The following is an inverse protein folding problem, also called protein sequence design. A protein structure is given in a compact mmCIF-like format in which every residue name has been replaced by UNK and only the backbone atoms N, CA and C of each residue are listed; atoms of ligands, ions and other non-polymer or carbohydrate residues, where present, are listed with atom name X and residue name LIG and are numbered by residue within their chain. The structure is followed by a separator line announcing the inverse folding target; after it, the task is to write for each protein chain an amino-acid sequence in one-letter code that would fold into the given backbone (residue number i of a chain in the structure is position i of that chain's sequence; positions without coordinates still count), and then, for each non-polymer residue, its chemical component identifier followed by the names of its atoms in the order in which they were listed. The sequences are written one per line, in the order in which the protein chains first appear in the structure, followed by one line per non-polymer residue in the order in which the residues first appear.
data_IF_670482785036
#
_entry.id   IF_670482785036
#
_cell.length_a   1.000
_cell.length_b   1.000
_cell.length_c   1.000
_cell.angle_alpha   90.00
_cell.angle_beta   90.00
_cell.angle_gamma   90.00
#
_symmetry.space_group_name_H-M   'P 1'
#
loop_
_entity.id
_entity.type
_entity.pdbx_description
1 polymer ?
#
# COMPACT_ATOMS: atom_id res chain seq x y z
N UNK A 1 17.68 -26.32 -9.73
CA UNK A 1 17.57 -24.93 -9.53
C UNK A 1 18.33 -23.83 -10.12
N UNK A 2 18.00 -22.88 -10.63
CA UNK A 2 18.64 -21.72 -11.49
C UNK A 2 19.51 -20.99 -10.45
N UNK A 3 20.61 -21.01 -10.78
CA UNK A 3 21.75 -20.07 -9.67
C UNK A 3 21.36 -18.52 -10.00
N UNK A 4 20.84 -18.22 -8.81
CA UNK A 4 20.70 -16.43 -8.58
C UNK A 4 21.50 -15.77 -9.30
N UNK A 5 21.63 -15.36 -10.31
CA UNK A 5 22.69 -13.98 -10.97
C UNK A 5 22.63 -13.33 -10.14
N UNK A 6 23.81 -13.11 -9.37
CA UNK A 6 24.47 -11.80 -8.53
C UNK A 6 24.17 -10.75 -9.33
N UNK A 7 23.51 -9.64 -9.20
CA UNK A 7 22.77 -8.70 -10.11
C UNK A 7 23.75 -7.66 -8.92
N UNK A 8 24.88 -6.90 -9.75
CA UNK A 8 25.29 -5.67 -8.98
C UNK A 8 24.37 -4.93 -8.28
N UNK A 9 25.67 -4.32 -7.44
CA UNK A 9 25.63 -3.45 -6.00
C UNK A 9 25.94 -1.87 -7.15
N UNK A 10 25.71 -0.88 -6.91
CA UNK A 10 26.17 0.27 -7.42
C UNK A 10 25.76 1.72 -6.49
N UNK A 11 27.02 2.28 -6.11
CA UNK A 11 26.94 2.92 -4.84
C UNK A 11 26.73 3.97 -5.58
N UNK A 12 26.63 4.79 -4.70
CA UNK A 12 26.06 6.76 -4.18
C UNK A 12 25.50 7.33 -5.88
N UNK A 13 24.54 6.64 -6.07
CA UNK A 13 23.91 6.76 -7.26
C UNK A 13 22.70 7.72 -6.88
N UNK A 14 22.95 8.93 -7.90
CA UNK A 14 21.62 10.31 -7.67
C UNK A 14 20.52 10.13 -8.46
N UNK A 15 19.62 10.12 -7.56
CA UNK A 15 18.14 9.85 -8.51
C UNK A 15 18.15 10.87 -8.90
N UNK A 16 17.52 10.62 -10.82
CA UNK A 16 17.57 12.28 -11.81
C UNK A 16 15.96 12.47 -11.73
N UNK A 17 15.05 11.97 -11.93
CA UNK A 17 13.66 12.05 -11.98
C UNK A 17 12.50 10.66 -11.70
N UNK A 18 11.68 11.02 -11.70
CA UNK A 18 10.44 9.96 -11.87
C UNK A 18 9.88 9.60 -12.69
N UNK A 19 9.47 8.64 -12.76
CA UNK A 19 8.45 7.79 -13.85
C UNK A 19 7.22 7.54 -13.33
N UNK A 20 6.31 6.84 -14.37
CA UNK A 20 4.97 6.51 -13.91
C UNK A 20 5.01 5.72 -13.12
N UNK A 21 3.69 5.59 -12.25
CA UNK A 21 3.78 4.61 -11.12
C UNK A 21 4.10 5.05 -10.15
N UNK A 22 4.96 6.21 -9.65
CA UNK A 22 5.70 6.97 -8.74
C UNK A 22 6.94 6.07 -8.15
N UNK A 23 7.42 5.60 -9.69
CA UNK A 23 9.10 4.69 -9.37
C UNK A 23 9.42 6.31 -9.51
N UNK A 24 10.86 6.58 -8.64
CA UNK A 24 12.05 6.79 -9.30
C UNK A 24 12.77 6.38 -10.49
N UNK A 25 13.49 7.28 -10.78
CA UNK A 25 14.43 6.59 -11.94
C UNK A 25 15.37 7.32 -12.08
N UNK A 26 16.93 6.52 -12.76
CA UNK A 26 18.10 7.04 -13.42
C UNK A 26 18.45 6.59 -14.07
N UNK A 27 19.69 7.34 -14.89
CA UNK A 27 19.99 6.31 -16.16
C UNK A 27 21.93 5.70 -15.58
N UNK A 28 21.99 4.34 -15.66
CA UNK A 28 22.98 4.05 -15.42
C UNK A 28 23.61 3.30 -16.58
N UNK A 29 24.69 3.81 -16.82
CA UNK A 29 25.11 3.20 -18.16
C UNK A 29 24.23 3.25 -19.64
N UNK A 30 23.81 4.15 -19.37
CA UNK A 30 22.81 4.69 -20.53
C UNK A 30 21.27 4.16 -19.96
N UNK A 31 21.56 2.73 -19.06
CA UNK A 31 20.04 2.42 -19.03
C UNK A 31 19.11 2.77 -17.97
N UNK A 32 17.64 2.84 -18.27
CA UNK A 32 16.72 3.58 -17.73
C UNK A 32 17.01 2.43 -16.29
N UNK A 33 16.89 2.90 -15.43
CA UNK A 33 16.82 2.31 -13.82
C UNK A 33 15.54 2.42 -13.06
N UNK A 34 15.05 1.97 -12.26
CA UNK A 34 13.33 2.00 -11.73
C UNK A 34 13.65 1.53 -10.18
N UNK A 35 13.92 2.58 -9.67
CA UNK A 35 14.17 2.64 -7.91
C UNK A 35 12.43 2.83 -6.93
N UNK A 36 12.01 2.10 -6.72
CA UNK A 36 10.76 2.29 -5.66
C UNK A 36 11.53 3.31 -3.95
N UNK A 37 10.57 4.55 -3.54
CA UNK A 37 10.86 4.76 -2.30
C UNK A 37 11.99 5.82 -2.60
N UNK A 38 12.34 6.48 -3.59
CA UNK A 38 12.82 7.22 -3.63
C UNK A 38 12.51 8.57 -4.11
N UNK A 39 13.10 9.77 -4.32
CA UNK A 39 12.97 11.33 -4.85
C UNK A 39 14.07 11.88 -5.47
N UNK A 40 13.96 12.23 -6.50
CA UNK A 40 15.09 13.20 -7.47
C UNK A 40 15.59 13.83 -6.14
N UNK A 41 17.06 13.83 -6.45
CA UNK A 41 18.28 14.39 -5.21
C UNK A 41 18.23 13.54 -4.63
N UNK A 42 17.88 12.21 -4.37
CA UNK A 42 18.57 11.63 -3.04
C UNK A 42 19.74 10.69 -3.95
N UNK A 43 20.69 10.88 -2.60
CA UNK A 43 21.99 9.67 -3.27
C UNK A 43 21.92 8.28 -2.23
N UNK A 44 21.65 7.21 -3.08
CA UNK A 44 21.52 5.82 -3.07
C UNK A 44 22.37 4.76 -3.54
N UNK A 45 22.62 3.75 -2.32
CA UNK A 45 22.89 3.10 -3.05
C UNK A 45 22.27 2.06 -3.46
N UNK A 46 22.26 0.84 -4.56
CA UNK A 46 21.08 0.53 -5.18
C UNK A 46 21.68 -0.65 -5.44
N UNK A 47 20.76 -1.88 -5.34
CA UNK A 47 20.92 -3.31 -5.60
C UNK A 47 19.71 -3.51 -6.51
N UNK A 48 20.61 -3.76 -7.99
CA UNK A 48 19.98 -4.05 -9.36
C UNK A 48 19.09 -5.67 -8.43
N UNK A 49 17.53 -5.47 -8.99
CA UNK A 49 17.12 -6.81 -9.02
C UNK A 49 16.32 -7.75 -9.76
N UNK A 50 16.80 -6.25 -11.15
CA UNK A 50 16.57 -7.15 -12.36
C UNK A 50 16.79 -6.40 -13.43
N UNK A 51 17.62 -6.84 -14.82
CA UNK A 51 18.42 -6.56 -15.52
C UNK A 51 17.86 -7.11 -17.02
N UNK A 52 17.44 -6.25 -18.03
CA UNK A 52 16.74 -6.20 -19.60
C UNK A 52 17.63 -5.77 -19.94
N UNK A 53 17.36 -5.82 -21.65
CA UNK A 53 17.96 -4.83 -22.41
C UNK A 53 17.81 -3.22 -22.47
N UNK A 54 16.46 -3.06 -22.69
CA UNK A 54 15.58 -1.35 -22.03
C UNK A 54 15.78 -1.26 -21.09
N UNK A 55 16.07 -1.86 -19.96
CA UNK A 55 15.96 -0.93 -18.23
C UNK A 55 16.24 -2.21 -17.68
N UNK A 56 16.02 -1.20 -16.16
CA UNK A 56 16.95 -2.20 -15.16
C UNK A 56 15.62 -1.70 -13.65
N UNK A 57 15.46 -2.90 -13.08
CA UNK A 57 14.46 -2.66 -11.39
C UNK A 57 15.70 -2.40 -10.81
N UNK A 58 15.75 -1.68 -9.43
CA UNK A 58 16.89 -1.71 -8.10
C UNK A 58 16.09 -1.54 -7.06
N UNK A 59 16.50 -1.78 -5.76
CA UNK A 59 15.83 -1.34 -4.35
C UNK A 59 17.08 -0.64 -3.90
N UNK A 60 16.79 0.35 -2.81
CA UNK A 60 17.15 1.14 -1.96
C UNK A 60 18.08 -0.19 -1.00
N UNK A 61 19.33 -0.29 -0.95
CA UNK A 61 20.25 -0.63 0.09
C UNK A 61 20.51 0.41 1.03
N UNK A 62 21.14 1.72 0.85
CA UNK A 62 21.32 2.21 2.08
C UNK A 62 21.23 3.72 1.28
N UNK A 63 20.15 4.74 1.92
CA UNK A 63 20.41 6.14 1.57
C UNK A 63 20.94 6.78 2.30
N UNK A 64 22.18 7.28 1.24
CA UNK A 64 23.74 8.22 1.24
C UNK A 64 23.25 9.50 2.16
N UNK A 65 22.57 10.16 1.05
CA UNK A 65 22.12 11.66 1.43
C UNK A 65 20.47 12.26 1.01
N UNK A 66 19.97 12.19 1.97
CA UNK A 66 18.06 12.59 1.45
C UNK A 66 18.71 14.05 0.18
N UNK A 67 17.27 13.71 -0.25
CA UNK A 67 17.28 15.35 -1.15
C UNK A 67 16.82 15.73 -0.33
N UNK A 68 16.88 17.33 -0.41
CA UNK A 68 16.22 18.35 0.22
C UNK A 68 15.06 18.90 -0.52
N UNK A 69 14.53 18.25 -1.20
CA UNK A 69 12.96 18.09 -1.51
C UNK A 69 12.41 17.24 -1.13
N UNK A 70 12.85 16.14 -0.15
CA UNK A 70 12.26 14.54 0.53
C UNK A 70 11.53 15.25 1.64
N UNK A 71 10.27 15.34 1.92
CA UNK A 71 9.73 16.11 3.23
C UNK A 71 9.39 14.19 4.15
N UNK A 72 8.62 14.20 5.23
CA UNK A 72 8.06 13.11 5.85
C UNK A 72 7.08 12.84 5.59
N UNK A 73 6.67 11.30 5.25
CA UNK A 73 5.28 10.82 4.97
C UNK A 73 4.30 11.48 6.64
N UNK A 74 3.30 11.47 5.97
CA UNK A 74 2.39 11.65 7.47
C UNK A 74 2.42 9.96 7.81
N UNK A 75 2.19 9.17 6.87
CA UNK A 75 1.87 7.82 7.46
C UNK A 75 3.16 7.06 7.70
N UNK A 76 2.94 6.09 8.91
CA UNK A 76 3.76 5.78 9.41
C UNK A 76 4.26 4.17 8.46
N UNK A 77 2.99 4.06 7.91
CA UNK A 77 3.33 3.14 6.71
C UNK A 77 3.78 2.97 5.35
N UNK A 78 4.19 4.35 5.24
CA UNK A 78 4.94 4.73 3.88
C UNK A 78 6.02 3.56 3.43
N UNK A 79 6.52 3.55 2.71
CA UNK A 79 7.43 2.62 2.06
C UNK A 79 7.59 1.34 2.22
N UNK A 80 6.18 0.58 3.16
CA UNK A 80 6.27 -0.78 3.47
C UNK A 80 4.76 -1.16 2.76
N UNK A 81 3.70 -0.24 2.98
CA UNK A 81 2.47 -0.34 2.84
C UNK A 81 2.24 -0.31 1.35
N UNK A 82 2.11 -0.68 -0.25
CA UNK A 82 1.74 -0.53 -1.59
C UNK A 82 1.06 0.61 -1.79
N UNK A 83 0.21 1.14 -1.01
CA UNK A 83 -1.15 1.72 -1.42
C UNK A 83 -0.46 3.08 -1.74
N UNK A 84 0.41 4.13 -1.20
CA UNK A 84 1.02 5.04 -1.25
C UNK A 84 2.26 5.15 -2.08
N UNK A 85 2.75 5.82 -2.88
CA UNK A 85 4.22 6.00 -3.37
C UNK A 85 4.95 7.39 -3.26
N UNK A 86 4.18 8.15 -2.69
CA UNK A 86 4.48 9.48 -3.17
C UNK A 86 4.42 10.62 -1.24
N UNK A 87 4.35 9.64 -0.40
CA UNK A 87 3.98 10.87 0.38
C UNK A 87 5.38 11.10 0.64
N UNK A 88 6.40 11.12 0.52
CA UNK A 88 8.01 11.38 0.99
C UNK A 88 8.33 12.55 -0.29
N UNK A 89 7.04 13.14 -0.84
CA UNK A 89 7.49 14.08 -1.67
C UNK A 89 6.40 15.05 -1.50
N UNK A 90 6.54 16.53 -1.61
CA UNK A 90 5.70 17.52 -1.16
C UNK A 90 4.41 17.88 -2.45
N UNK A 91 3.40 17.85 -2.21
CA UNK A 91 2.46 17.72 -3.17
C UNK A 91 2.40 18.20 -4.25
N UNK A 92 2.75 19.37 -4.40
CA UNK A 92 3.70 20.61 -5.30
C UNK A 92 4.38 19.96 -5.66
N UNK A 93 5.44 18.97 -5.86
CA UNK A 93 6.36 18.31 -6.29
C UNK A 93 5.53 17.00 -7.40
N UNK A 94 5.10 16.37 -7.07
CA UNK A 94 3.88 15.37 -6.91
C UNK A 94 3.23 15.92 -8.20
N UNK A 95 2.55 17.53 -8.54
CA UNK A 95 2.01 17.90 -9.26
C UNK A 95 3.00 18.18 -10.41
N UNK A 96 3.72 18.55 -10.36
CA UNK A 96 5.04 18.91 -11.41
C UNK A 96 5.16 17.82 -12.04
N UNK A 97 5.47 16.55 -11.35
CA UNK A 97 6.08 15.31 -11.91
C UNK A 97 4.92 14.75 -12.54
N UNK A 98 3.26 15.02 -12.19
CA UNK A 98 2.22 14.53 -12.56
C UNK A 98 2.17 15.08 -14.22
N UNK A 99 2.20 16.53 -13.75
CA UNK A 99 2.05 16.88 -15.39
C UNK A 99 3.00 16.82 -16.34
N UNK A 100 4.27 16.96 -16.07
CA UNK A 100 5.13 16.21 -17.09
C UNK A 100 5.18 14.90 -17.26
N UNK A 101 4.62 13.88 -16.75
CA UNK A 101 4.33 12.53 -17.23
C UNK A 101 3.54 12.75 -18.60
N UNK A 102 2.09 13.35 -17.70
CA UNK A 102 0.87 13.84 -19.07
C UNK A 102 1.79 14.47 -20.40
N UNK A 103 2.47 15.46 -20.68
CA UNK A 103 2.84 16.31 -21.13
C UNK A 103 4.13 15.13 -22.13
N UNK A 104 5.00 13.96 -21.51
CA UNK A 104 5.88 13.51 -22.19
C UNK A 104 5.42 12.20 -22.56
N UNK A 105 4.10 11.55 -22.20
CA UNK A 105 3.33 10.70 -23.13
C UNK A 105 2.62 11.22 -23.97
N UNK A 106 2.28 12.43 -24.12
CA UNK A 106 1.40 13.13 -25.46
C UNK A 106 2.35 13.44 -25.97
N UNK A 107 3.50 14.04 -25.97
CA UNK A 107 4.51 14.02 -27.11
C UNK A 107 5.32 13.26 -27.68
N UNK A 108 5.94 12.05 -26.58
CA UNK A 108 7.32 11.14 -27.16
C UNK A 108 6.85 10.09 -27.58
N UNK A 109 5.63 9.76 -26.92
CA UNK A 109 4.37 8.72 -27.56
C UNK A 109 3.80 8.34 -27.80
N UNK A 110 2.09 9.42 -27.43
CA UNK A 110 1.38 9.66 -28.49
C UNK A 110 1.88 10.78 -30.16
N UNK A 111 3.02 11.36 -30.06
CA UNK A 111 3.59 12.08 -31.08
C UNK A 111 2.51 13.03 -31.29
N UNK A 112 1.96 13.67 -30.05
CA UNK A 112 0.88 15.09 -30.56
C UNK A 112 1.97 16.43 -30.25
N UNK A 113 1.88 17.06 -31.17
CA UNK A 113 1.98 18.68 -30.96
C UNK A 113 0.94 19.28 -30.09
N UNK A 114 1.59 19.44 -28.87
CA UNK A 114 0.94 19.97 -28.15
C UNK A 114 0.61 21.35 -27.94
N UNK A 115 -0.32 22.36 -27.38
CA UNK A 115 -0.41 23.69 -27.51
C UNK A 115 0.18 24.08 -26.44
N UNK A 116 0.28 25.06 -26.02
CA UNK A 116 0.52 25.59 -24.77
C UNK A 116 -0.46 25.64 -23.44
N UNK A 117 0.01 24.33 -22.42
CA UNK A 117 -0.74 23.64 -21.80
C UNK A 117 -0.77 24.42 -20.27
N UNK A 118 -2.26 24.39 -19.54
CA UNK A 118 -2.15 25.34 -18.37
C UNK A 118 -1.65 24.32 -17.21
N UNK A 119 -1.25 24.89 -16.19
CA UNK A 119 -0.88 24.29 -14.99
C UNK A 119 -1.81 23.25 -14.60
N UNK A 120 -1.09 22.39 -14.25
CA UNK A 120 -2.27 21.36 -13.29
C UNK A 120 -3.16 21.74 -12.43
N UNK A 121 -4.37 21.55 -12.46
CA UNK A 121 -5.15 21.42 -11.06
C UNK A 121 -4.89 20.92 -9.76
N UNK A 122 -4.42 21.18 -9.03
CA UNK A 122 -4.18 20.46 -7.40
C UNK A 122 -5.70 20.28 -6.79
N UNK A 123 -5.44 19.05 -5.99
CA UNK A 123 -7.08 18.91 -5.22
C UNK A 123 -6.57 19.55 -3.82
N UNK A 124 -7.73 20.43 -3.32
CA UNK A 124 -7.83 20.89 -2.55
C UNK A 124 -7.44 20.32 -1.49
N UNK A 125 -7.91 18.66 -1.00
CA UNK A 125 -8.12 18.27 -0.17
C UNK A 125 -6.81 16.95 -0.81
N UNK A 126 -5.44 16.72 0.23
CA UNK A 126 -4.66 15.22 -0.13
C UNK A 126 -4.80 14.42 0.10
N UNK A 127 -5.30 14.68 1.46
CA UNK A 127 -5.60 13.49 2.84
C UNK A 127 -7.17 13.42 2.81
N UNK A 128 -7.32 12.28 3.18
CA UNK A 128 -9.43 11.69 3.41
C UNK A 128 -10.02 12.08 2.13
N UNK A 129 -9.57 12.14 0.97
CA UNK A 129 -10.16 12.29 -0.12
C UNK A 129 -11.02 10.87 -1.10
N UNK A 130 -10.45 9.64 -0.69
CA UNK A 130 -11.39 8.49 -1.09
C UNK A 130 -12.28 8.10 -0.28
N UNK A 131 -13.41 7.88 -1.31
CA UNK A 131 -14.95 7.18 -0.59
C UNK A 131 -14.88 5.71 -0.48
N UNK A 132 -13.63 4.92 -0.92
CA UNK A 132 -13.89 3.66 -1.08
C UNK A 132 -11.87 2.86 -0.58
N UNK A 133 -12.06 2.05 0.77
CA UNK A 133 -11.21 1.49 1.16
C UNK A 133 -11.53 -0.20 0.88
N UNK A 134 -10.76 -1.37 0.46
CA UNK A 134 -10.90 -2.55 0.61
C UNK A 134 -9.60 -3.15 1.27
N UNK A 135 -9.80 -3.52 2.73
CA UNK A 135 -8.90 -4.21 3.64
C UNK A 135 -9.05 -5.95 3.39
N UNK A 136 -8.05 -6.98 3.52
CA UNK A 136 -7.90 -7.98 3.55
C UNK A 136 -7.98 -7.95 5.15
N UNK A 137 -8.00 -9.47 5.36
CA UNK A 137 -7.98 -10.06 6.38
C UNK A 137 -7.28 -11.13 6.40
N UNK A 138 -5.91 -11.65 6.97
CA UNK A 138 -5.49 -12.65 7.28
C UNK A 138 -4.97 -12.85 8.23
N UNK A 139 -4.37 -14.68 8.73
CA UNK A 139 -3.98 -14.89 9.28
C UNK A 139 -2.59 -15.58 9.18
N UNK A 140 -1.80 -14.36 8.37
CA UNK A 140 -0.65 -14.10 7.76
C UNK A 140 0.04 -12.87 7.85
N UNK A 141 0.07 -12.17 8.85
CA UNK A 141 0.29 -10.27 9.39
C UNK A 141 1.92 -10.59 8.48
N UNK A 142 2.31 -10.08 8.02
CA UNK A 142 4.00 -9.29 7.28
C UNK A 142 4.17 -8.55 8.54
N UNK A 143 5.57 -9.33 8.59
CA UNK A 143 6.59 -8.20 9.86
C UNK A 143 8.07 -8.17 8.88
N UNK A 144 8.10 -6.48 9.91
CA UNK A 144 9.72 -6.66 9.11
C UNK A 144 10.28 -7.38 9.91
N UNK A 145 11.66 -7.98 9.11
CA UNK A 145 12.89 -8.82 9.10
C UNK A 145 13.31 -8.81 10.99
N UNK A 146 13.51 -7.01 10.90
CA UNK A 146 14.25 -6.99 12.34
C UNK A 146 12.93 -7.30 13.53
N UNK A 147 11.86 -7.25 13.33
CA UNK A 147 11.40 -7.57 14.09
C UNK A 147 11.42 -9.22 14.65
N UNK A 148 10.83 -10.21 13.57
CA UNK A 148 11.03 -11.33 13.38
C UNK A 148 12.68 -11.63 13.93
N UNK A 149 13.86 -11.13 13.74
CA UNK A 149 14.99 -11.62 14.42
C UNK A 149 15.16 -10.88 15.63
N UNK A 150 14.51 -10.02 16.50
CA UNK A 150 14.10 -9.56 17.85
C UNK A 150 13.69 -10.09 18.87
N UNK A 151 12.64 -11.34 18.14
CA UNK A 151 11.84 -11.85 18.51
C UNK A 151 12.61 -13.86 18.82
N UNK A 152 13.47 -13.53 18.02
CA UNK A 152 14.14 -15.19 18.26
C UNK A 152 13.53 -15.76 17.09
N UNK A 153 12.76 -15.39 16.12
CA UNK A 153 11.95 -16.29 14.77
C UNK A 153 10.32 -15.75 14.71
N UNK A 154 10.25 -16.33 13.70
CA UNK A 154 8.72 -15.74 13.05
C UNK A 154 7.62 -16.84 14.11
N UNK A 155 7.93 -17.90 14.99
CA UNK A 155 7.44 -18.45 15.53
C UNK A 155 7.44 -17.88 16.74
N UNK A 156 7.89 -17.07 17.44
CA UNK A 156 7.87 -16.57 18.49
C UNK A 156 6.83 -14.73 18.28
N UNK A 157 6.50 -14.89 17.07
CA UNK A 157 5.51 -13.35 16.97
C UNK A 157 4.17 -13.60 16.67
N UNK A 158 3.39 -12.95 17.78
CA UNK A 158 1.79 -13.50 16.66
C UNK A 158 1.92 -12.29 15.41
N UNK A 159 1.69 -13.63 14.36
CA UNK A 159 1.62 -13.22 13.03
C UNK A 159 0.30 -13.44 12.38
N UNK A 160 -0.68 -13.57 13.25
CA UNK A 160 -2.11 -14.17 12.98
C UNK A 160 -2.60 -12.66 13.17
N UNK A 161 -4.36 -12.52 12.89
CA UNK A 161 -5.08 -11.04 13.19
C UNK A 161 -4.39 -10.35 12.11
N UNK A 162 -4.03 -10.48 11.22
CA UNK A 162 -3.40 -9.34 10.52
C UNK A 162 -5.09 -8.35 9.58
N UNK A 163 -5.27 -7.04 9.39
CA UNK A 163 -6.45 -6.37 8.65
C UNK A 163 -5.52 -5.17 7.80
N UNK A 164 -5.43 -5.34 6.93
CA UNK A 164 -4.89 -3.93 6.41
C UNK A 164 -4.71 -4.55 4.34
N UNK A 165 -3.57 -4.26 4.23
CA UNK A 165 -3.24 -4.12 2.52
C UNK A 165 -1.66 -5.42 2.61
N UNK A 166 -2.07 -5.66 1.44
CA UNK A 166 -1.55 -6.99 0.78
C UNK A 166 0.25 -6.33 0.49
N UNK A 167 0.78 -6.85 1.10
CA UNK A 167 2.35 -6.31 0.50
C UNK A 167 2.47 -6.48 -0.73
N UNK A 168 3.23 -5.63 -1.65
CA UNK A 168 3.34 -5.57 -2.70
C UNK A 168 5.09 -6.61 -2.87
N UNK A 169 4.41 -8.21 -4.21
CA UNK A 169 4.74 -9.07 -4.52
C UNK A 169 4.49 -10.51 -3.25
N UNK A 170 3.95 -9.98 -2.41
CA UNK A 170 3.60 -10.97 -1.14
C UNK A 170 1.89 -11.31 -1.24
N UNK A 171 1.22 -11.77 -2.56
CA UNK A 171 -0.30 -12.31 -2.46
C UNK A 171 -1.13 -12.69 -0.57
N UNK A 172 -0.01 -13.49 -0.19
CA UNK A 172 -0.35 -14.37 0.96
C UNK A 172 -0.25 -13.39 2.61
N UNK A 173 0.64 -12.15 2.16
CA UNK A 173 0.68 -11.59 3.60
C UNK A 173 0.07 -9.96 3.26
N UNK A 174 -0.79 -10.05 4.65
CA UNK A 174 -1.10 -8.62 4.79
C UNK A 174 -0.44 -7.97 5.97
N UNK A 175 -0.22 -6.52 5.17
CA UNK A 175 0.44 -5.39 6.57
C UNK A 175 -0.78 -5.20 7.65
N UNK A 176 -0.55 -5.33 8.39
CA UNK A 176 -1.57 -5.07 9.54
C UNK A 176 -1.05 -3.38 9.93
N UNK A 177 -2.41 -2.25 9.38
CA UNK A 177 -2.13 -1.42 9.82
C UNK A 177 -3.10 -0.47 11.18
N UNK A 178 -2.55 0.09 11.57
CA UNK A 178 -2.91 0.64 12.55
C UNK A 178 -3.87 1.85 11.97
N UNK A 179 -3.10 3.03 10.79
CA UNK A 179 -3.97 4.15 10.45
C UNK A 179 -3.82 4.00 8.65
N UNK A 180 -4.93 4.44 8.16
CA UNK A 180 -4.96 4.76 6.46
C UNK A 180 -5.89 6.39 6.56
N UNK A 181 -4.51 7.42 6.13
CA UNK A 181 -5.24 8.48 5.74
C UNK A 181 -5.42 9.00 4.60
N UNK A 182 -6.22 7.89 4.03
CA UNK A 182 -6.95 8.38 2.84
C UNK A 182 -8.29 8.11 3.01
N UNK A 183 -9.03 7.80 4.00
CA UNK A 183 -10.50 8.08 4.19
C UNK A 183 -9.97 8.68 5.88
N UNK A 184 -11.76 9.13 5.88
CA UNK A 184 -11.84 9.58 7.33
C UNK A 184 -11.58 8.71 8.63
N UNK A 185 -10.91 9.22 9.41
CA UNK A 185 -10.58 8.29 10.09
C UNK A 185 -11.69 7.22 11.19
N UNK A 186 -12.45 7.75 10.89
CA UNK A 186 -13.91 5.95 11.66
C UNK A 186 -13.42 4.80 10.54
N UNK A 187 -12.86 5.13 9.30
CA UNK A 187 -11.75 3.67 8.99
C UNK A 187 -11.46 3.12 9.74
N UNK A 188 -10.56 3.51 10.09
CA UNK A 188 -9.39 2.98 11.25
C UNK A 188 -9.93 1.94 12.05
N UNK A 189 -11.01 3.51 12.87
CA UNK A 189 -11.65 2.54 13.88
C UNK A 189 -12.72 1.25 13.68
N UNK A 190 -13.23 1.58 12.94
CA UNK A 190 -14.04 0.17 11.95
C UNK A 190 -13.00 -0.82 12.05
N UNK A 191 -12.00 -0.74 11.47
CA UNK A 191 -10.93 -1.61 11.06
C UNK A 191 -10.49 -2.20 12.43
N UNK A 192 -10.00 -1.41 13.17
CA UNK A 192 -9.43 -1.69 14.52
C UNK A 192 -10.01 -2.24 15.38
N UNK A 193 -11.47 -2.05 15.61
CA UNK A 193 -12.61 -2.78 16.05
C UNK A 193 -12.91 -4.34 15.54
N UNK A 194 -12.78 -4.55 14.17
CA UNK A 194 -13.06 -5.59 13.87
C UNK A 194 -12.04 -6.70 14.00
N UNK A 195 -10.46 -6.32 13.87
CA UNK A 195 -9.60 -7.01 14.58
C UNK A 195 -9.66 -7.13 16.00
N UNK A 196 -9.54 -6.02 16.85
CA UNK A 196 -9.83 -6.71 18.58
C UNK A 196 -10.88 -7.33 18.44
N UNK A 197 -11.92 -6.96 18.07
CA UNK A 197 -13.42 -8.12 18.14
C UNK A 197 -13.26 -9.64 17.73
N UNK A 198 -12.31 -9.90 16.64
CA UNK A 198 -11.90 -11.13 16.01
C UNK A 198 -11.34 -12.34 17.13
N UNK A 199 -10.07 -10.88 17.57
CA UNK A 199 -9.23 -11.51 18.26
C UNK A 199 -9.92 -12.29 20.06
N UNK A 200 -10.64 -11.12 20.62
CA UNK A 200 -11.47 -11.83 21.64
C UNK A 200 -12.44 -12.31 21.68
N UNK A 201 -12.99 -12.84 20.49
CA UNK A 201 -14.04 -13.94 19.99
C UNK A 201 -13.51 -15.20 19.60
N UNK A 202 -12.42 -15.05 19.07
CA UNK A 202 -11.87 -16.36 18.45
C UNK A 202 -12.35 -16.41 16.80
N UNK A 203 -12.71 -15.41 16.32
CA UNK A 203 -12.87 -15.79 14.83
C UNK A 203 -11.46 -15.81 14.35
N UNK A 204 -12.16 -16.80 13.20
CA UNK A 204 -10.59 -16.83 12.38
C UNK A 204 -10.49 -15.90 10.88
N UNK A 205 -9.00 -15.63 10.87
CA UNK A 205 -9.40 -14.73 9.72
C UNK A 205 -8.72 -15.80 8.37
N UNK A 206 -8.60 -15.50 7.07
CA UNK A 206 -8.47 -15.80 5.90
C UNK A 206 -7.27 -16.17 5.69
N UNK A 207 -7.29 -17.74 5.49
CA UNK A 207 -5.60 -18.19 4.86
C UNK A 207 -5.49 -18.56 3.41
N UNK A 208 -4.78 -17.54 2.20
CA UNK A 208 -4.72 -17.25 0.81
C UNK A 208 -4.12 -18.80 0.64
N UNK A 209 -3.73 -19.60 1.37
CA UNK A 209 -3.25 -21.21 0.55
C UNK A 209 -4.76 -22.25 1.60
N UNK A 210 -4.71 -22.42 2.04
CA UNK A 210 -5.84 -23.34 2.76
C UNK A 210 -6.78 -23.20 2.26
N UNK A 211 -7.38 -21.70 1.68
CA UNK A 211 -8.71 -21.14 1.54
C UNK A 211 -9.77 -21.16 2.88
N UNK A 212 -9.37 -21.27 4.48
CA UNK A 212 -10.18 -21.80 4.90
C UNK A 212 -9.90 -20.14 6.17
N UNK A 213 -10.88 -20.13 6.88
CA UNK A 213 -10.83 -18.92 7.72
C UNK A 213 -12.08 -17.81 7.37
N UNK A 214 -12.85 -17.01 8.80
CA UNK A 214 -13.90 -16.62 8.74
C UNK A 214 -13.97 -15.34 7.97
N UNK A 215 -13.06 -14.44 8.50
CA UNK A 215 -13.01 -12.93 7.98
C UNK A 215 -12.52 -12.63 6.79
N UNK A 216 -12.63 -12.87 5.78
CA UNK A 216 -11.81 -12.66 4.82
C UNK A 216 -10.95 -10.86 3.96
N UNK A 217 -12.44 -10.03 3.80
CA UNK A 217 -12.21 -8.76 3.45
C UNK A 217 -13.31 -7.61 4.47
N UNK A 218 -12.35 -6.92 4.32
CA UNK A 218 -13.40 -5.05 4.69
C UNK A 218 -13.76 -3.99 3.69
N UNK A 219 -14.64 -4.03 2.81
CA UNK A 219 -15.03 -2.67 2.39
C UNK A 219 -15.51 -1.78 3.16
N UNK A 220 -15.16 -0.57 3.23
CA UNK A 220 -15.85 0.63 4.03
C UNK A 220 -16.31 1.72 2.65
N UNK A 221 -16.92 2.09 2.23
CA UNK A 221 -17.70 3.37 1.48
C UNK A 221 -18.13 4.75 2.51
N UNK A 222 -17.93 5.25 2.03
CA UNK A 222 -18.80 6.79 2.60
C UNK A 222 -18.89 7.65 1.23
N UNK A 223 -19.96 8.80 1.64
CA UNK A 223 -20.58 9.68 1.32
C UNK A 223 -19.59 10.67 1.57
N UNK A 224 -20.16 11.76 1.17
CA UNK A 224 -19.95 13.27 1.57
C UNK A 224 -20.73 13.81 2.93
N UNK A 225 -21.86 13.22 3.03
CA UNK A 225 -22.43 13.32 4.44
C UNK A 225 -21.83 12.59 5.57
N UNK A 226 -20.48 11.64 4.98
CA UNK A 226 -20.00 10.84 6.41
C UNK A 226 -21.13 9.61 6.60
N UNK A 227 -22.00 9.20 6.25
CA UNK A 227 -22.69 8.02 5.97
C UNK A 227 -21.55 6.91 5.63
N UNK A 228 -21.84 5.59 5.97
CA UNK A 228 -20.78 4.51 5.58
C UNK A 228 -21.75 3.44 5.11
N UNK A 229 -21.20 2.94 4.21
CA UNK A 229 -21.58 1.14 4.28
C UNK A 229 -20.38 0.52 4.16
N UNK A 230 -20.51 -0.46 4.90
CA UNK A 230 -19.77 -1.66 5.41
C UNK A 230 -19.98 -3.17 4.40
N UNK A 231 -19.02 -3.53 3.92
CA UNK A 231 -19.06 -5.03 3.46
C UNK A 231 -18.19 -6.14 4.11
N UNK A 232 -18.85 -6.52 4.86
CA UNK A 232 -17.93 -8.07 6.02
C UNK A 232 -17.96 -9.06 4.85
N UNK A 233 -17.08 -9.29 4.06
CA UNK A 233 -16.56 -10.31 3.88
C UNK A 233 -16.04 -11.76 4.31
N UNK A 234 -17.12 -13.00 4.05
CA UNK A 234 -16.68 -14.23 5.04
C UNK A 234 -15.72 -15.05 4.05
N UNK A 235 -15.02 -15.96 4.17
CA UNK A 235 -14.33 -16.68 3.55
C UNK A 235 -14.90 -18.09 3.80
N UNK A 236 -15.81 -18.31 4.75
CA UNK A 236 -16.84 -19.79 5.19
C UNK A 236 -18.22 -18.97 5.02
N UNK A 237 -19.49 -20.06 5.57
CA UNK A 237 -20.67 -19.81 5.61
C UNK A 237 -20.94 -19.03 7.01
N UNK A 238 -21.43 -18.22 7.24
CA UNK A 238 -21.94 -17.41 8.44
C UNK A 238 -22.55 -18.56 9.39
N UNK A 239 -22.08 -18.22 10.80
CA UNK A 239 -22.25 -18.92 12.46
C UNK A 239 -22.73 -17.84 13.01
N UNK A 240 -23.50 -17.99 14.42
CA UNK A 240 -23.53 -17.25 15.37
C UNK A 240 -22.74 -16.04 15.66
N UNK A 241 -21.20 -16.13 15.67
CA UNK A 241 -20.13 -15.46 15.91
C UNK A 241 -20.04 -14.72 14.68
N UNK A 242 -20.08 -14.83 13.58
CA UNK A 242 -20.16 -13.73 12.30
C UNK A 242 -20.99 -13.07 12.98
N UNK A 243 -22.47 -13.19 12.91
CA UNK A 243 -23.66 -12.68 13.20
C UNK A 243 -23.34 -11.59 14.21
N UNK A 244 -22.78 -12.10 15.34
CA UNK A 244 -22.32 -11.26 16.63
C UNK A 244 -21.16 -10.54 16.39
N UNK A 245 -20.32 -10.48 15.66
CA UNK A 245 -19.43 -9.25 15.11
C UNK A 245 -20.36 -8.09 14.20
N UNK A 246 -21.36 -8.61 13.10
CA UNK A 246 -21.85 -7.64 12.55
C UNK A 246 -22.91 -6.87 13.17
N UNK A 247 -23.34 -7.01 14.48
CA UNK A 247 -24.52 -6.54 15.30
C UNK A 247 -23.59 -5.77 16.17
N UNK A 248 -22.32 -6.19 16.45
CA UNK A 248 -21.39 -5.70 17.36
C UNK A 248 -20.80 -4.23 16.39
N UNK A 249 -21.05 -4.25 15.19
CA UNK A 249 -20.66 -3.12 14.58
C UNK A 249 -21.20 -2.29 14.55
N UNK A 250 -22.83 -2.60 13.87
CA UNK A 250 -23.66 -1.66 13.78
C UNK A 250 -23.69 -1.10 15.13
N UNK A 251 -23.85 -1.48 16.15
CA UNK A 251 -24.49 -0.82 17.50
C UNK A 251 -23.01 0.48 17.92
N UNK A 252 -21.92 0.05 17.88
CA UNK A 252 -20.98 0.65 17.97
C UNK A 252 -20.30 1.75 16.72
N UNK A 253 -21.16 1.57 15.52
CA UNK A 253 -20.96 2.84 14.55
C UNK A 253 -22.12 3.08 13.93
N UNK A 254 -22.73 4.06 14.59
CA UNK A 254 -24.41 4.38 14.19
C UNK A 254 -24.31 4.88 12.74
N UNK A 255 -22.75 5.67 12.23
CA UNK A 255 -22.64 6.07 11.05
C UNK A 255 -22.59 5.26 9.72
N UNK A 256 -22.84 3.40 10.30
CA UNK A 256 -23.21 2.84 9.38
C UNK A 256 -24.58 2.28 8.96
N UNK A 257 -24.57 3.29 7.62
CA UNK A 257 -26.67 2.91 7.55
C UNK A 257 -26.79 1.95 6.31
N UNK A 258 -25.31 1.38 6.27
CA UNK A 258 -25.76 -0.33 5.03
C UNK A 258 -24.54 -0.94 5.66
N UNK A 259 -25.06 -1.66 6.51
CA UNK A 259 -23.99 -3.09 6.54
C UNK A 259 -24.85 -4.21 5.92
N UNK A 260 -23.67 -4.48 5.18
CA UNK A 260 -23.63 -6.07 4.12
C UNK A 260 -22.65 -7.29 4.74
N UNK A 261 -22.97 -8.10 4.09
CA UNK A 261 -22.35 -9.37 4.43
C UNK A 261 -22.25 -10.29 2.89
N UNK A 262 -21.33 -10.59 2.70
CA UNK A 262 -21.08 -11.77 1.59
C UNK A 262 -19.77 -12.66 2.07
N UNK A 263 -20.93 -14.25 1.66
CA UNK A 263 -20.23 -15.22 1.97
C UNK A 263 -19.43 -15.47 0.99
N UNK A 264 -18.05 -15.45 0.83
CA UNK A 264 -17.11 -15.69 -0.96
C UNK A 264 -16.62 -17.39 -0.09
N UNK A 265 -16.84 -17.91 -0.64
CA UNK A 265 -16.46 -19.23 -0.47
C UNK A 265 -16.01 -19.96 -1.99
N UNK A 266 -15.59 -18.97 -2.88
CA UNK A 266 -14.68 -19.69 -4.30
C UNK A 266 -13.22 -18.99 -3.61
N UNK A 267 -12.55 -19.59 -4.29
CA UNK A 267 -10.94 -20.24 -4.41
C UNK A 267 -10.52 -18.82 -5.26
#
# INVERSE_FOLDING_TARGET
MAKKKNLPLIENVTITGIAAEGKALVRINDIVTFVPNCVPGDVVDLQITKKKHSFMEAKVVKLIQPSTTRCQAQCKHSGTCGGCKWQILPYEEQLKYKQQQIIDNLTRIGKIDLPETNPILGSKQIYEYRNKLEFSCSDRKWLPWEQIQAAGGIDQVDNTYGVGFHIPGAFDKVLDIDECHLMPSINNDIRNTVRTYAKQHGLTFYNEHTHQGQLRTLILRNNHKGELMLIVSFGEKMNQQCFALLEHLHLAFPQIISLLYVENLKF
#
